data_IF_632016802102
#
_entry.id   IF_632016802102
#
_cell.length_a   1.000
_cell.length_b   1.000
_cell.length_c   1.000
_cell.angle_alpha   90.00
_cell.angle_beta   90.00
_cell.angle_gamma   90.00
#
_symmetry.space_group_name_H-M   'P 1'
#
loop_
_entity.id
_entity.type
_entity.pdbx_description
1 polymer ?
#
# COMPACT_ATOMS: atom_id res chain seq x y z
N UNK A 1 29.02 -1.40 14.81
CA UNK A 1 27.71 -2.43 14.80
C UNK A 1 26.96 -1.25 14.77
N UNK A 2 26.32 -1.23 13.62
CA UNK A 2 25.03 -0.35 14.06
C UNK A 2 24.05 -0.58 14.27
N UNK A 3 23.38 -0.95 15.85
CA UNK A 3 22.19 -1.04 16.14
C UNK A 3 20.96 -0.94 15.03
N UNK A 4 20.52 -2.54 14.73
CA UNK A 4 19.02 -2.60 14.13
C UNK A 4 17.81 -1.36 14.70
N UNK A 5 17.28 -0.65 13.57
CA UNK A 5 16.38 0.26 14.06
C UNK A 5 15.67 -0.16 14.60
N UNK A 6 15.25 -0.45 15.50
CA UNK A 6 13.75 -0.88 16.48
C UNK A 6 12.55 0.14 16.25
N UNK A 7 11.58 -0.29 14.87
CA UNK A 7 10.76 0.55 14.41
C UNK A 7 9.51 1.13 14.92
N UNK A 8 9.45 0.21 16.08
CA UNK A 8 8.12 0.41 17.29
C UNK A 8 7.23 0.59 16.64
N UNK A 9 6.71 0.09 15.50
CA UNK A 9 5.60 0.79 14.79
C UNK A 9 4.54 -0.89 15.12
N UNK A 10 4.67 -1.40 16.33
CA UNK A 10 3.82 -2.28 16.88
C UNK A 10 1.93 -1.35 16.67
N UNK A 11 0.90 -1.45 15.57
CA UNK A 11 -0.34 -0.56 15.67
C UNK A 11 -0.77 -1.57 16.92
N UNK A 12 -1.18 -0.74 18.41
CA UNK A 12 -1.38 -1.50 19.70
C UNK A 12 -2.72 -0.18 19.79
N UNK A 13 -3.64 -0.02 20.52
CA UNK A 13 -4.21 0.58 20.79
C UNK A 13 -5.51 0.99 20.03
N UNK A 14 -5.28 2.55 20.20
CA UNK A 14 -6.34 3.33 19.10
C UNK A 14 -6.26 3.12 17.66
N UNK A 15 -4.42 3.44 17.23
CA UNK A 15 -3.85 3.21 15.96
C UNK A 15 -4.32 1.67 15.42
N UNK A 16 -4.24 0.67 16.26
CA UNK A 16 -4.51 -0.43 15.48
C UNK A 16 -6.16 -0.33 14.96
N UNK A 17 -7.36 -0.18 15.59
CA UNK A 17 -8.77 -0.37 15.52
C UNK A 17 -8.89 1.04 14.23
N UNK A 18 -8.32 2.21 14.17
CA UNK A 18 -8.08 3.40 13.22
C UNK A 18 -7.83 2.40 12.14
N UNK A 19 -6.58 1.91 12.01
CA UNK A 19 -6.10 1.45 10.97
C UNK A 19 -6.80 -0.15 10.61
N UNK A 20 -7.90 -0.72 11.61
CA UNK A 20 -8.97 -2.09 11.25
C UNK A 20 -9.74 -1.02 10.53
N UNK A 21 -10.33 -0.12 11.08
CA UNK A 21 -11.73 0.33 10.57
C UNK A 21 -11.24 0.77 8.72
N UNK A 22 -9.72 1.41 8.67
CA UNK A 22 -9.41 2.09 7.47
C UNK A 22 -9.46 0.87 6.33
N UNK A 23 -8.61 -0.74 6.65
CA UNK A 23 -9.12 -1.69 6.18
C UNK A 23 -10.18 -2.50 5.68
N UNK A 24 -11.17 -1.73 6.15
CA UNK A 24 -12.41 -2.16 6.36
C UNK A 24 -13.60 -1.54 4.99
N UNK A 25 -13.57 0.23 5.23
CA UNK A 25 -13.59 0.89 4.24
C UNK A 25 -12.91 1.72 4.28
N UNK A 26 -11.86 1.90 3.04
CA UNK A 26 -10.86 2.26 2.95
C UNK A 26 -11.20 3.57 2.56
N UNK A 27 -11.15 4.76 2.69
CA UNK A 27 -11.43 6.39 2.50
C UNK A 27 -9.82 6.70 1.60
N UNK A 28 -9.94 6.45 0.55
CA UNK A 28 -9.16 6.74 -0.42
C UNK A 28 -8.99 8.03 -0.26
N UNK A 29 -7.78 8.76 -0.23
CA UNK A 29 -7.76 10.33 -1.03
C UNK A 29 -8.05 10.08 -2.49
N UNK A 30 -8.21 10.98 -3.35
CA UNK A 30 -8.14 11.36 -4.61
C UNK A 30 -6.71 11.19 -5.30
N UNK A 31 -5.67 11.49 -4.75
CA UNK A 31 -4.22 11.48 -5.14
C UNK A 31 -3.87 10.01 -4.84
N UNK A 32 -4.18 9.19 -3.94
CA UNK A 32 -4.22 7.56 -3.24
C UNK A 32 -4.73 6.90 -4.26
N UNK A 33 -6.35 7.36 -5.07
CA UNK A 33 -6.76 6.74 -6.24
C UNK A 33 -6.44 6.99 -7.48
N UNK A 34 -5.37 7.90 -7.70
CA UNK A 34 -4.87 8.05 -8.72
C UNK A 34 -3.48 7.12 -8.80
N UNK A 35 -3.32 7.38 -7.77
CA UNK A 35 -1.57 6.45 -7.64
C UNK A 35 -1.84 4.43 -7.73
N UNK A 36 -2.89 4.09 -7.31
CA UNK A 36 -3.71 2.82 -7.18
C UNK A 36 -3.77 2.44 -9.04
N UNK A 37 -4.15 3.34 -9.75
CA UNK A 37 -4.83 4.07 -11.00
C UNK A 37 -3.77 3.31 -11.92
N UNK A 38 -2.41 4.03 -11.79
CA UNK A 38 -1.08 4.25 -12.33
C UNK A 38 -0.73 2.89 -12.46
N UNK A 39 -0.72 2.46 -10.72
CA UNK A 39 0.02 0.61 -10.60
C UNK A 39 -0.49 0.35 -11.18
N UNK A 40 -1.66 -0.31 -11.40
CA UNK A 40 -3.09 -1.36 -12.27
C UNK A 40 -2.32 -1.07 -13.61
N UNK A 41 -2.30 0.36 -14.58
CA UNK A 41 -2.05 0.20 -15.96
C UNK A 41 -0.68 -0.01 -15.85
N UNK A 42 0.89 0.14 -15.20
CA UNK A 42 1.72 -0.23 -15.09
C UNK A 42 2.10 -1.58 -15.14
N UNK A 43 1.34 -2.17 -13.87
CA UNK A 43 1.17 -4.01 -14.11
C UNK A 43 0.64 -4.77 -15.17
N UNK A 44 -0.18 -4.24 -15.71
CA UNK A 44 -1.02 -4.65 -17.45
C UNK A 44 -0.02 -4.56 -18.30
N UNK A 45 0.36 -3.23 -18.48
CA UNK A 45 1.84 -2.97 -19.19
C UNK A 45 2.90 -3.91 -19.05
N UNK A 46 3.41 -4.28 -18.10
CA UNK A 46 4.09 -5.30 -17.59
C UNK A 46 3.84 -6.98 -18.22
N UNK A 47 2.76 -7.18 -17.83
CA UNK A 47 1.96 -8.59 -18.48
C UNK A 47 1.78 -8.82 -19.98
N UNK A 48 1.55 -7.47 -20.26
CA UNK A 48 1.66 -7.65 -21.99
C UNK A 48 2.33 -7.53 -22.51
N UNK A 49 3.62 -7.16 -22.37
CA UNK A 49 4.90 -7.62 -22.66
C UNK A 49 5.50 -8.69 -22.55
N UNK A 50 5.42 -9.23 -20.97
CA UNK A 50 6.07 -11.00 -20.90
C UNK A 50 5.09 -11.79 -22.03
N UNK A 51 3.90 -11.78 -21.96
CA UNK A 51 2.97 -12.61 -23.04
C UNK A 51 4.04 -12.48 -24.57
N UNK A 52 4.55 -11.27 -24.87
CA UNK A 52 5.03 -10.75 -26.09
C UNK A 52 6.30 -11.33 -26.27
N UNK A 53 7.28 -11.66 -25.55
CA UNK A 53 8.52 -12.68 -25.59
C UNK A 53 8.34 -14.07 -25.52
#
# INVERSE_FOLDING_TARGET
MTKPIELGLILKGEDAQRFHRYMENPEYSKDGKDMIRRAAKLAEKKRANTIAD
#
